data_IF_297511877108
#
_entry.id   IF_297511877108
#
_cell.length_a   1.000
_cell.length_b   1.000
_cell.length_c   1.000
_cell.angle_alpha   90.00
_cell.angle_beta   90.00
_cell.angle_gamma   90.00
#
_symmetry.space_group_name_H-M   'P 1'
#
loop_
_entity.id
_entity.type
_entity.pdbx_description
1 polymer ?
#
# COMPACT_ATOMS: atom_id res chain seq x y z
N UNK A 1 -23.26 2.75 -7.65
CA UNK A 1 -21.74 2.47 -6.99
C UNK A 1 -21.16 2.78 -8.28
N UNK A 2 -19.78 3.39 -7.98
CA UNK A 2 -18.96 3.53 -9.11
C UNK A 2 -18.33 1.98 -9.61
N UNK A 3 -18.12 1.73 -10.70
CA UNK A 3 -17.52 1.11 -11.31
C UNK A 3 -16.14 0.37 -10.39
N UNK A 4 -15.58 1.49 -10.10
CA UNK A 4 -14.11 1.22 -9.06
C UNK A 4 -14.39 0.74 -8.01
N UNK A 5 -15.61 1.11 -6.99
CA UNK A 5 -15.42 0.30 -5.69
C UNK A 5 -15.91 -0.86 -5.52
N UNK A 6 -16.93 -1.33 -7.08
CA UNK A 6 -16.95 -3.03 -7.26
C UNK A 6 -15.15 -2.95 -7.50
N UNK A 7 -14.73 -3.05 -8.17
CA UNK A 7 -13.05 -3.94 -8.94
C UNK A 7 -12.61 -3.97 -7.44
N UNK A 8 -12.40 -2.66 -7.06
CA UNK A 8 -11.71 -2.08 -5.37
C UNK A 8 -12.06 -3.57 -4.81
N UNK A 9 -12.99 -3.78 -4.45
CA UNK A 9 -13.94 -4.94 -3.56
C UNK A 9 -13.71 -6.70 -4.07
N UNK A 10 -13.43 -6.38 -5.30
CA UNK A 10 -13.38 -8.34 -5.84
C UNK A 10 -11.73 -8.17 -5.92
N UNK A 11 -11.22 -7.25 -6.20
CA UNK A 11 -9.59 -7.37 -5.84
C UNK A 11 -9.34 -7.62 -4.09
N UNK A 12 -10.12 -7.19 -3.02
CA UNK A 12 -9.74 -6.93 -1.82
C UNK A 12 -10.04 -8.38 -1.37
N UNK A 13 -10.72 -8.80 -2.05
CA UNK A 13 -11.37 -10.18 -1.83
C UNK A 13 -10.73 -11.50 -2.10
N UNK A 14 -9.79 -10.95 -3.30
CA UNK A 14 -9.30 -12.11 -3.97
C UNK A 14 -8.03 -12.18 -2.80
N UNK A 15 -7.63 -10.84 -1.91
CA UNK A 15 -6.11 -10.57 -1.81
C UNK A 15 -6.66 -11.26 -0.47
N UNK A 16 -7.59 -11.41 0.56
CA UNK A 16 -8.01 -12.09 1.65
C UNK A 16 -8.11 -13.45 1.67
N UNK A 17 -8.77 -13.87 0.07
CA UNK A 17 -9.07 -14.98 0.25
C UNK A 17 -7.84 -15.93 -0.14
N UNK A 18 -6.47 -15.63 -0.69
CA UNK A 18 -5.49 -16.18 -0.81
C UNK A 18 -4.81 -15.65 0.78
N UNK A 19 -4.43 -14.34 1.35
CA UNK A 19 -3.95 -14.71 2.71
C UNK A 19 -4.52 -15.78 3.55
N UNK A 20 -5.73 -16.26 3.65
CA UNK A 20 -6.52 -16.94 4.36
C UNK A 20 -6.41 -18.24 4.50
N UNK A 21 -5.96 -19.05 3.10
CA UNK A 21 -5.47 -20.14 2.44
C UNK A 21 -4.07 -19.92 2.81
N UNK A 22 -3.14 -19.29 2.94
CA UNK A 22 -2.05 -19.40 3.12
C UNK A 22 -1.30 -19.45 4.69
N UNK A 23 -2.63 -18.55 5.24
CA UNK A 23 -2.35 -18.55 6.72
C UNK A 23 -2.02 -20.19 7.63
N UNK A 24 -2.56 -20.91 7.46
CA UNK A 24 -2.47 -21.96 8.48
C UNK A 24 -0.69 -22.98 7.32
N UNK A 25 -0.44 -22.42 6.46
CA UNK A 25 0.15 -23.11 5.71
C UNK A 25 1.70 -22.99 6.33
N UNK A 26 2.17 -24.33 6.23
CA UNK A 26 4.09 -24.77 6.86
C UNK A 26 4.72 -23.52 6.53
N UNK A 27 4.69 -22.58 7.63
CA UNK A 27 5.91 -21.11 6.92
C UNK A 27 7.01 -21.41 6.63
N UNK A 28 7.38 -21.57 5.34
CA UNK A 28 8.89 -21.20 4.84
C UNK A 28 8.83 -19.56 4.40
N UNK A 29 10.12 -19.51 4.64
CA UNK A 29 10.52 -17.62 4.13
C UNK A 29 9.59 -17.16 3.18
N UNK A 30 9.45 -18.34 1.90
CA UNK A 30 9.03 -17.71 0.28
C UNK A 30 7.31 -17.80 0.89
N UNK A 31 6.88 -18.37 1.71
CA UNK A 31 5.00 -17.98 2.30
C UNK A 31 5.30 -16.92 2.71
N UNK A 32 6.04 -16.80 3.58
CA UNK A 32 6.16 -15.37 4.59
C UNK A 32 6.30 -14.07 3.72
N UNK A 33 6.97 -14.42 2.71
CA UNK A 33 7.34 -12.98 2.19
C UNK A 33 5.92 -12.70 1.12
N UNK A 34 5.46 -13.91 0.78
CA UNK A 34 4.34 -13.58 -0.04
C UNK A 34 3.09 -13.02 0.41
N UNK A 35 2.90 -13.51 1.76
CA UNK A 35 1.64 -13.16 2.36
C UNK A 35 2.41 -12.01 2.75
N UNK A 36 3.54 -11.01 2.94
CA UNK A 36 4.19 -9.87 3.19
C UNK A 36 3.12 -8.98 1.78
N UNK A 37 3.56 -9.33 0.64
CA UNK A 37 2.98 -8.70 -0.61
C UNK A 37 1.31 -8.56 -0.46
N UNK A 38 0.88 -9.68 0.10
CA UNK A 38 -0.43 -9.64 -0.18
C UNK A 38 -1.10 -8.54 0.87
N UNK A 39 -0.68 -8.27 2.05
CA UNK A 39 -0.52 -7.42 3.16
C UNK A 39 -0.80 -6.63 2.48
N UNK A 40 0.31 -5.83 2.00
CA UNK A 40 0.78 -4.84 1.27
C UNK A 40 -0.23 -4.26 0.38
N UNK A 41 -0.61 -4.94 -0.53
CA UNK A 41 -2.11 -5.17 -1.36
C UNK A 41 -3.24 -4.86 -0.80
N UNK A 42 -3.31 -5.41 0.49
CA UNK A 42 -4.63 -5.11 1.63
C UNK A 42 -4.58 -3.90 1.22
N UNK A 43 -3.50 -3.56 2.26
CA UNK A 43 -3.29 -1.60 2.88
C UNK A 43 -3.52 -0.84 1.75
N UNK A 44 -2.71 -1.33 0.83
CA UNK A 44 -3.37 0.13 -0.12
C UNK A 44 -4.57 -0.57 -0.46
N UNK A 45 -4.87 -1.14 -1.19
CA UNK A 45 -6.57 -1.27 -2.21
C UNK A 45 -7.59 -1.38 -1.21
N UNK A 46 -7.57 -1.57 0.40
CA UNK A 46 -8.41 -1.50 1.10
C UNK A 46 -8.50 -0.06 2.01
N UNK A 47 -7.32 0.68 2.08
CA UNK A 47 -6.66 1.86 2.73
C UNK A 47 -7.93 3.11 1.32
N UNK A 48 -7.08 2.67 -0.09
CA UNK A 48 -8.09 3.58 -0.73
C UNK A 48 -9.56 3.43 -0.78
N UNK A 49 -10.01 1.93 -0.41
CA UNK A 49 -11.42 1.87 -0.80
C UNK A 49 -12.13 2.87 0.10
N UNK A 50 -11.50 2.54 1.40
CA UNK A 50 -12.54 3.02 2.90
C UNK A 50 -12.13 4.66 2.95
N UNK A 51 -11.06 5.13 2.37
CA UNK A 51 -10.90 6.67 1.79
C UNK A 51 -12.15 7.13 1.16
N UNK A 52 -12.65 6.37 0.19
CA UNK A 52 -13.28 6.90 -0.73
C UNK A 52 -14.61 6.72 -0.19
N UNK A 53 -15.06 5.29 0.51
CA UNK A 53 -16.38 5.66 1.47
C UNK A 53 -16.48 6.73 2.73
N UNK A 54 -15.17 7.48 2.94
CA UNK A 54 -15.12 8.28 3.91
C UNK A 54 -15.58 7.46 5.07
N UNK A 55 -14.81 6.45 5.15
CA UNK A 55 -14.97 5.52 6.92
C UNK A 55 -14.38 6.20 7.74
N UNK A 56 -14.91 6.29 9.30
CA UNK A 56 -13.97 6.66 10.52
C UNK A 56 -12.76 6.34 10.60
N UNK A 57 -11.88 6.73 10.66
CA UNK A 57 -11.49 8.20 11.68
C UNK A 57 -11.92 9.24 11.14
N UNK A 58 -10.99 9.60 9.84
CA UNK A 58 -10.92 10.18 8.75
C UNK A 58 -10.06 9.50 7.49
N UNK A 59 -10.78 10.19 6.60
CA UNK A 59 -9.86 10.17 4.71
C UNK A 59 -8.37 10.40 4.71
N UNK A 60 -7.90 11.43 5.86
CA UNK A 60 -6.32 10.92 5.53
C UNK A 60 -6.29 10.10 6.15
N UNK A 61 -6.37 9.38 7.38
CA UNK A 61 -5.80 7.97 8.18
C UNK A 61 -5.69 6.88 7.16
N UNK A 62 -7.06 6.95 6.31
CA UNK A 62 -7.29 5.73 5.48
C UNK A 62 -6.25 5.97 4.26
N UNK A 63 -6.16 7.26 3.59
CA UNK A 63 -4.96 7.33 2.81
C UNK A 63 -3.34 6.93 2.85
N UNK A 64 -2.56 7.94 4.27
CA UNK A 64 -1.79 7.30 4.91
C UNK A 64 -1.46 5.54 5.34
N UNK A 65 -2.56 4.61 5.08
CA UNK A 65 -2.89 3.75 5.35
C UNK A 65 -2.42 2.72 3.99
N UNK A 66 -3.12 3.47 2.87
CA UNK A 66 -2.75 3.04 1.73
C UNK A 66 -1.52 3.35 1.00
N UNK A 67 -1.15 4.97 1.62
CA UNK A 67 0.39 4.82 0.95
C UNK A 67 1.62 3.84 1.38
N UNK A 68 1.29 3.76 2.74
CA UNK A 68 2.42 2.81 3.66
C UNK A 68 1.83 1.48 2.68
N UNK A 69 0.57 1.01 2.37
CA UNK A 69 0.69 0.11 1.48
C UNK A 69 1.64 0.22 0.27
N UNK A 70 1.35 0.88 -0.82
CA UNK A 70 1.84 1.07 -1.92
C UNK A 70 3.27 1.60 -2.27
N UNK A 71 3.65 2.19 -1.04
CA UNK A 71 5.80 2.42 -0.87
C UNK A 71 5.96 1.07 0.01
N UNK A 72 5.51 0.44 0.35
CA UNK A 72 6.02 -1.10 1.05
C UNK A 72 6.01 -1.92 -0.14
N UNK A 73 5.55 -2.18 -1.02
CA UNK A 73 5.00 -3.25 -2.24
C UNK A 73 6.12 -3.56 -2.86
N UNK A 74 7.16 -2.20 -3.15
CA UNK A 74 8.42 -2.82 -4.07
C UNK A 74 8.94 -3.77 -3.13
N UNK A 75 9.51 -3.18 -1.96
CA UNK A 75 10.09 -4.22 -0.87
C UNK A 75 10.11 -5.26 -0.74
N UNK A 76 8.58 -5.55 -0.21
CA UNK A 76 7.62 -6.96 0.02
C UNK A 76 7.97 -7.70 -1.50
N UNK A 77 7.45 -6.62 -2.41
CA UNK A 77 7.83 -7.87 -3.83
C UNK A 77 9.39 -7.98 -4.37
N UNK A 78 10.61 -7.20 -3.59
CA UNK A 78 11.99 -7.82 -4.10
C UNK A 78 12.12 -8.93 -3.25
N UNK A 79 11.99 -9.16 -1.73
CA UNK A 79 11.98 -9.84 -0.77
C UNK A 79 11.61 -10.88 -1.24
N UNK A 80 10.43 -10.88 -1.94
CA UNK A 80 9.60 -12.38 -2.19
C UNK A 80 10.76 -12.62 -3.36
N UNK A 81 10.58 -12.30 -4.70
CA UNK A 81 11.43 -12.34 -5.47
C UNK A 81 12.60 -13.17 -5.35
N UNK A 82 13.27 -12.20 -4.24
CA UNK A 82 14.95 -12.66 -3.94
C UNK A 82 14.83 -13.92 -3.31
N UNK A 83 13.86 -14.46 -2.42
CA UNK A 83 13.48 -15.80 -1.67
C UNK A 83 13.40 -16.97 -3.22
N UNK A 84 12.06 -16.10 -3.74
CA UNK A 84 12.19 -17.31 -4.95
C UNK A 84 13.20 -17.89 -5.95
N UNK A 85 14.06 -16.65 -6.22
CA UNK A 85 15.27 -16.93 -6.93
C UNK A 85 16.35 -17.14 -6.46
N UNK A 86 16.20 -17.96 -5.35
CA UNK A 86 17.25 -18.05 -3.78
C UNK A 86 18.20 -17.58 -4.20
N UNK A 87 18.29 -15.78 -4.27
CA UNK A 87 19.49 -15.21 -4.38
C UNK A 87 19.84 -14.80 -2.86
N UNK A 88 21.25 -15.46 -2.42
CA UNK A 88 22.12 -14.96 -1.21
C UNK A 88 22.31 -13.48 -0.95
N UNK A 89 22.49 -12.24 -1.74
CA UNK A 89 22.81 -11.11 -1.19
C UNK A 89 22.18 -10.66 -0.70
N UNK A 90 22.30 -10.20 0.82
CA UNK A 90 21.68 -9.78 1.65
C UNK A 90 21.49 -8.06 2.00
N UNK A 91 22.53 -7.65 1.55
CA UNK A 91 23.10 -6.54 2.08
C UNK A 91 21.93 -5.02 1.53
N UNK A 92 21.92 -5.34 0.64
CA UNK A 92 21.30 -3.82 -0.16
C UNK A 92 19.80 -4.27 0.16
N UNK A 93 19.10 -4.89 0.24
CA UNK A 93 17.76 -5.41 0.62
C UNK A 93 17.29 -4.64 2.34
N UNK A 94 17.98 -4.92 3.34
CA UNK A 94 17.39 -4.36 4.86
C UNK A 94 17.45 -2.92 4.85
N UNK A 95 18.98 -2.16 3.53
CA UNK A 95 19.58 -0.84 3.83
C UNK A 95 17.83 -0.14 3.02
N UNK A 96 17.01 -0.46 2.15
CA UNK A 96 15.82 0.13 1.20
C UNK A 96 14.63 -0.07 2.06
N UNK A 97 14.45 -1.49 3.02
CA UNK A 97 13.47 -1.56 3.82
C UNK A 97 13.33 -0.63 4.88
N UNK A 98 14.58 -0.21 5.22
CA UNK A 98 14.55 0.79 6.46
C UNK A 98 14.56 2.23 5.93
N UNK A 99 15.22 2.73 4.98
CA UNK A 99 14.84 3.72 3.91
C UNK A 99 12.86 3.94 3.72
N UNK A 100 12.47 2.93 3.14
CA UNK A 100 10.98 2.89 3.06
C UNK A 100 10.48 3.38 4.07
N UNK A 101 10.54 2.17 5.25
CA UNK A 101 10.02 2.71 6.46
C UNK A 101 10.10 4.23 7.23
N UNK A 102 11.50 4.91 7.10
CA UNK A 102 11.43 5.66 7.48
C UNK A 102 11.11 6.74 6.64
N UNK A 103 10.81 6.63 5.53
CA UNK A 103 10.27 7.60 4.70
C UNK A 103 8.74 7.64 4.84
N UNK A 104 8.02 6.51 4.92
CA UNK A 104 7.18 6.32 5.63
C UNK A 104 6.56 6.89 6.98
N UNK A 105 7.23 7.05 7.85
CA UNK A 105 6.45 7.23 8.61
C UNK A 105 7.21 8.70 9.27
N UNK A 106 8.19 9.15 8.25
CA UNK A 106 8.62 10.54 7.97
C UNK A 106 6.98 11.56 7.49
N UNK A 107 6.44 10.85 6.43
CA UNK A 107 5.03 11.20 5.05
C UNK A 107 3.97 11.34 6.20
N UNK A 108 4.10 10.17 7.10
CA UNK A 108 2.96 9.96 7.96
C UNK A 108 2.62 11.62 9.57
N UNK A 109 3.97 11.81 9.30
CA UNK A 109 4.33 13.26 10.37
C UNK A 109 3.73 14.24 9.99
N UNK A 110 4.77 14.69 8.65
CA UNK A 110 4.97 15.72 8.22
C UNK A 110 4.07 16.15 7.00
N UNK A 111 3.60 15.05 6.14
CA UNK A 111 2.54 15.41 4.66
C UNK A 111 3.55 15.76 3.64
N UNK A 112 5.07 15.75 4.18
CA UNK A 112 5.95 16.54 3.38
C UNK A 112 6.28 15.77 1.87
N UNK A 113 6.24 14.36 1.51
CA UNK A 113 6.46 13.71 0.33
C UNK A 113 5.14 13.97 -0.58
N UNK A 114 3.68 13.18 -0.05
CA UNK A 114 2.75 13.36 -0.48
C UNK A 114 1.56 13.72 0.92
N UNK A 115 1.30 14.95 -0.05
CA UNK A 115 -0.01 15.60 1.35
C UNK A 115 -1.29 14.88 0.68
N UNK A 116 -2.00 14.84 1.88
CA UNK A 116 -3.61 14.54 2.09
C UNK A 116 -4.62 15.08 0.66
N UNK A 117 -4.80 14.08 -0.26
CA UNK A 117 -5.42 14.77 -1.70
C UNK A 117 -6.99 16.12 -1.24
N UNK A 118 -6.92 16.74 -1.64
CA UNK A 118 -8.20 17.57 -1.20
C UNK A 118 -9.46 17.16 -2.09
N UNK A 119 -10.63 17.13 -0.79
CA UNK A 119 -12.21 16.57 -1.61
C UNK A 119 -12.68 17.66 -2.06
N UNK A 120 -12.79 17.44 -3.53
CA UNK A 120 -13.79 17.89 -4.21
C UNK A 120 -15.26 17.44 -4.74
N UNK A 121 -16.49 17.82 -3.93
CA UNK A 121 -17.72 17.72 -3.92
C UNK A 121 -18.18 18.21 -5.20
N UNK A 122 -17.97 17.10 -6.05
CA UNK A 122 -19.01 17.33 -7.57
C UNK A 122 -19.72 16.49 -7.27
N UNK A 123 -21.25 17.04 -8.34
CA UNK A 123 -22.58 17.09 -7.79
C UNK A 123 -23.20 15.06 -8.21
N UNK A 124 -22.37 14.46 -8.84
CA UNK A 124 -21.99 13.15 -9.08
C UNK A 124 -21.55 12.40 -8.27
N UNK A 125 -20.68 12.61 -6.97
CA UNK A 125 -19.90 12.17 -5.93
C UNK A 125 -18.67 12.90 -5.65
N UNK A 126 -18.02 12.30 -4.66
CA UNK A 126 -16.69 12.52 -3.92
C UNK A 126 -15.58 12.03 -4.80
N UNK A 127 -14.95 13.09 -5.75
CA UNK A 127 -13.65 13.46 -6.27
C UNK A 127 -12.31 13.57 -4.90
N UNK A 128 -11.15 12.90 -5.63
CA UNK A 128 -10.03 13.45 -5.05
C UNK A 128 -9.31 13.89 -5.60
N UNK A 129 -8.38 15.18 -5.61
CA UNK A 129 -8.00 16.19 -5.91
C UNK A 129 -6.19 16.42 -5.72
N UNK A 130 -5.48 15.31 -6.39
CA UNK A 130 -3.82 15.40 -5.92
C UNK A 130 -3.05 16.46 -6.33
N UNK A 131 -2.79 16.96 -5.63
CA UNK A 131 -1.53 18.12 -5.55
C UNK A 131 -0.38 17.15 -5.28
N UNK A 132 0.22 17.09 -6.48
CA UNK A 132 1.59 16.71 -6.52
C UNK A 132 2.39 17.78 -6.61
N UNK A 133 3.32 17.69 -5.15
CA UNK A 133 4.38 18.81 -5.07
C UNK A 133 5.60 18.54 -5.76
N UNK A 134 6.26 19.70 -6.27
CA UNK A 134 7.54 19.67 -6.99
C UNK A 134 8.23 18.39 -6.36
N UNK A 135 8.30 18.06 -5.44
CA UNK A 135 9.42 17.06 -4.66
C UNK A 135 9.25 15.87 -5.35
N UNK A 136 7.56 15.81 -5.81
CA UNK A 136 7.62 14.43 -6.60
C UNK A 136 8.56 14.36 -8.13
N UNK A 137 8.86 15.21 -8.09
CA UNK A 137 9.75 15.44 -10.01
C UNK A 137 10.94 15.46 -9.10
N UNK A 138 11.47 15.46 -8.16
CA UNK A 138 12.83 15.37 -8.14
C UNK A 138 13.07 13.19 -7.94
N UNK A 139 12.12 12.54 -7.43
CA UNK A 139 11.98 11.12 -7.59
C UNK A 139 12.22 10.04 -8.61
N UNK A 140 11.65 10.72 -9.91
CA UNK A 140 11.62 10.33 -11.44
C UNK A 140 13.15 11.07 -11.72
#
# INVERSE_FOLDING_TARGET
>A
MSSYVFISLAALYCYLFFLVIFLPAKKNKLIVHFMLVLITMILWTGGSLLMRIQMPPSYRFWYHVSLTGIWMLPYAYLCFIREFCRISRKDGCRVWGILLAAGTAVNWLTEWFLPAPQIVISGTGVSFDYHMGWQVCIMY
#
